data_IF_615234999311
#
_entry.id   IF_615234999311
#
_cell.length_a   1.000
_cell.length_b   1.000
_cell.length_c   1.000
_cell.angle_alpha   90.00
_cell.angle_beta   90.00
_cell.angle_gamma   90.00
#
_symmetry.space_group_name_H-M   'P 1'
#
loop_
_entity.id
_entity.type
_entity.pdbx_description
1 polymer ?
#
# COMPACT_ATOMS: atom_id res chain seq x y z
N UNK A 1 -9.14 -62.12 7.42
CA UNK A 1 -9.93 -61.04 6.55
C UNK A 1 -9.39 -59.78 6.64
N UNK A 2 -8.83 -59.07 5.85
CA UNK A 2 -8.55 -57.56 5.96
C UNK A 2 -9.45 -56.97 5.03
N UNK A 3 -10.01 -55.63 5.45
CA UNK A 3 -10.82 -54.27 5.37
C UNK A 3 -11.31 -54.17 6.57
N UNK A 4 -11.52 -52.42 6.71
CA UNK A 4 -11.57 -51.27 5.70
C UNK A 4 -11.04 -50.82 6.75
N UNK A 5 -10.02 -49.44 6.88
CA UNK A 5 -9.40 -48.85 8.05
C UNK A 5 -8.80 -47.74 7.18
N UNK A 6 -9.18 -46.64 6.38
CA UNK A 6 -9.10 -45.67 5.74
C UNK A 6 -10.23 -44.79 5.32
N UNK A 7 -11.10 -44.44 5.40
CA UNK A 7 -12.30 -43.27 4.96
C UNK A 7 -12.58 -42.69 6.01
N UNK A 8 -11.35 -41.99 6.89
CA UNK A 8 -11.48 -40.83 7.67
C UNK A 8 -10.69 -39.56 7.40
N UNK A 9 -9.83 -39.26 6.00
CA UNK A 9 -8.21 -38.62 6.35
C UNK A 9 -8.57 -37.69 4.93
N UNK A 10 -9.95 -37.42 4.25
CA UNK A 10 -9.78 -36.60 2.92
C UNK A 10 -10.96 -35.35 3.16
N UNK A 11 -11.14 -34.70 4.40
CA UNK A 11 -12.14 -33.77 4.34
C UNK A 11 -11.34 -32.41 4.63
N UNK A 12 -9.80 -32.35 5.57
CA UNK A 12 -9.90 -31.55 5.73
C UNK A 12 -8.85 -30.31 4.72
N UNK A 13 -8.82 -30.78 3.22
CA UNK A 13 -8.40 -29.69 2.69
C UNK A 13 -9.20 -28.60 1.98
N UNK A 14 -10.04 -28.23 2.58
CA UNK A 14 -11.24 -26.81 2.24
C UNK A 14 -10.90 -25.73 2.81
N UNK A 15 -10.11 -25.77 3.66
CA UNK A 15 -9.94 -24.54 4.44
C UNK A 15 -8.34 -23.91 3.72
N UNK A 16 -7.69 -23.54 3.12
CA UNK A 16 -7.06 -23.34 2.34
C UNK A 16 -8.12 -21.33 2.02
N UNK A 17 -8.62 -20.88 3.11
CA UNK A 17 -9.37 -19.67 1.99
C UNK A 17 -8.30 -18.96 1.52
N UNK A 18 -8.47 -18.31 0.38
CA UNK A 18 -7.52 -17.29 -0.28
C UNK A 18 -7.27 -15.86 0.54
N UNK A 19 -6.26 -15.79 0.66
CA UNK A 19 -5.63 -14.85 1.61
C UNK A 19 -6.18 -13.38 0.87
N UNK A 20 -7.08 -12.66 1.38
CA UNK A 20 -7.90 -11.81 1.41
C UNK A 20 -7.28 -10.65 1.67
N UNK A 21 -6.83 -9.96 0.38
CA UNK A 21 -5.91 -8.90 0.64
C UNK A 21 -5.98 -7.40 -0.16
N UNK A 22 -7.02 -6.88 0.39
CA UNK A 22 -6.81 -5.11 -0.15
C UNK A 22 -5.71 -4.65 0.00
N UNK A 23 -5.10 -4.67 -1.14
CA UNK A 23 -4.27 -3.91 -1.30
C UNK A 23 -3.73 -2.20 -1.67
N UNK A 24 -2.92 -1.23 -0.99
CA UNK A 24 -3.16 0.14 -1.00
C UNK A 24 -1.60 0.28 -1.82
N UNK A 25 -1.56 1.28 -1.95
CA UNK A 25 -0.44 2.05 -2.77
C UNK A 25 -0.79 3.53 -2.65
N UNK A 26 1.06 3.69 -2.35
CA UNK A 26 0.80 5.60 -1.74
C UNK A 26 1.55 5.91 -3.22
N UNK A 27 0.92 7.23 -3.94
CA UNK A 27 2.16 7.81 -5.11
C UNK A 27 2.16 8.83 -4.39
N UNK A 28 3.01 9.54 -5.24
CA UNK A 28 3.22 11.07 -5.49
C UNK A 28 2.07 11.71 -6.04
N UNK A 29 1.63 12.89 -5.51
CA UNK A 29 0.62 13.48 -6.87
C UNK A 29 0.79 13.14 -8.81
N UNK A 30 2.48 13.11 -9.32
CA UNK A 30 2.34 13.16 -10.44
C UNK A 30 2.88 11.44 -10.41
N UNK A 31 2.38 10.69 -9.66
CA UNK A 31 2.45 8.70 -10.35
C UNK A 31 3.98 8.44 -10.11
N UNK A 32 5.36 9.69 -10.10
CA UNK A 32 6.64 8.91 -10.81
C UNK A 32 7.00 8.60 -9.75
N UNK A 33 6.68 8.78 -7.97
CA UNK A 33 7.47 8.07 -7.06
C UNK A 33 6.26 7.16 -6.16
N UNK A 34 6.54 5.83 -5.53
CA UNK A 34 6.21 5.04 -4.86
C UNK A 34 6.49 5.46 -3.39
N UNK A 35 5.58 6.23 -2.65
CA UNK A 35 5.82 6.45 -0.90
C UNK A 35 5.21 5.53 -0.09
N UNK A 36 4.40 4.65 -0.71
CA UNK A 36 4.02 3.94 0.32
C UNK A 36 3.55 2.29 -0.24
N UNK A 37 3.36 1.68 0.19
CA UNK A 37 2.60 -0.09 -0.34
C UNK A 37 1.74 -0.18 1.37
N UNK A 38 0.58 -0.89 1.27
CA UNK A 38 0.29 -1.25 2.08
C UNK A 38 -0.87 -2.49 2.15
N UNK A 39 -1.29 -3.43 2.96
CA UNK A 39 -2.27 -5.16 2.62
C UNK A 39 -2.45 -5.22 3.63
N UNK A 40 -3.66 -5.74 3.31
CA UNK A 40 -5.15 -6.48 4.15
C UNK A 40 -4.15 -7.86 4.47
N UNK A 41 -4.03 -8.55 5.62
CA UNK A 41 -4.27 -9.85 5.39
C UNK A 41 -5.42 -10.57 6.90
N UNK A 42 -6.24 -10.81 6.77
CA UNK A 42 -7.31 -10.87 7.72
C UNK A 42 -8.56 -9.73 7.85
N UNK A 43 -7.84 -8.99 9.29
CA UNK A 43 -8.75 -7.89 9.80
C UNK A 43 -7.76 -6.90 9.71
N UNK A 44 -6.38 -7.13 9.41
CA UNK A 44 -5.16 -6.34 9.43
C UNK A 44 -4.90 -5.92 8.62
N UNK A 45 -4.69 -4.56 8.54
CA UNK A 45 -3.62 -3.77 6.91
C UNK A 45 -2.05 -3.51 7.60
N UNK A 46 -1.91 -3.48 7.39
CA UNK A 46 0.08 -3.33 7.33
C UNK A 46 -0.18 -2.10 6.31
N UNK A 47 0.61 -0.95 7.07
CA UNK A 47 1.00 -0.20 5.69
C UNK A 47 2.10 0.33 6.23
N UNK A 48 3.28 0.56 4.87
CA UNK A 48 4.47 0.64 4.61
C UNK A 48 4.22 2.14 3.89
N UNK A 49 4.78 2.95 5.13
CA UNK A 49 5.02 4.72 4.74
C UNK A 49 6.08 5.49 5.00
N UNK A 50 6.50 6.31 3.57
CA UNK A 50 7.76 6.96 3.72
C UNK A 50 7.79 7.71 4.90
N UNK A 51 8.66 8.00 6.10
CA UNK A 51 8.23 8.98 7.22
C UNK A 51 8.83 10.55 6.53
N UNK A 52 9.65 10.45 5.43
CA UNK A 52 10.27 11.97 5.07
C UNK A 52 9.83 12.03 4.17
N UNK A 53 8.71 12.58 4.28
CA UNK A 53 7.86 12.55 2.46
C UNK A 53 6.95 13.53 3.50
N UNK A 54 6.70 14.92 3.03
CA UNK A 54 5.27 15.99 2.91
C UNK A 54 4.67 16.40 1.80
N UNK A 55 3.99 16.13 1.23
CA UNK A 55 3.41 16.44 0.31
C UNK A 55 1.82 16.18 -0.24
N UNK A 56 1.33 16.53 -1.62
CA UNK A 56 0.05 15.84 -1.86
C UNK A 56 0.41 14.32 -2.22
N UNK A 57 -0.55 13.57 -2.12
CA UNK A 57 -0.48 11.96 -2.34
C UNK A 57 -1.41 11.31 -2.97
N UNK A 58 -1.93 10.09 -3.87
CA UNK A 58 -2.41 10.05 -4.13
C UNK A 58 -2.34 8.22 -3.70
N UNK A 59 -3.43 8.11 -3.21
CA UNK A 59 -3.53 6.03 -2.39
C UNK A 59 -4.69 5.77 -3.40
N UNK A 60 -4.05 4.71 -3.94
CA UNK A 60 -4.87 3.45 -4.69
C UNK A 60 -5.21 2.47 -3.85
N UNK A 61 -6.08 2.19 -4.20
CA UNK A 61 -6.94 1.11 -3.33
C UNK A 61 -7.28 0.57 -4.30
N UNK A 62 -6.40 -1.54 -4.21
CA UNK A 62 -7.14 -2.57 -5.42
C UNK A 62 -7.63 -3.60 -4.61
N UNK A 63 -8.93 -4.17 -4.98
CA UNK A 63 -9.39 -5.11 -4.63
C UNK A 63 -9.31 -6.80 -5.33
N UNK A 64 -9.25 -7.69 -4.37
CA UNK A 64 -8.72 -8.89 -5.42
C UNK A 64 -10.21 -9.22 -5.58
N UNK A 65 -10.21 -10.08 -6.74
CA UNK A 65 -11.59 -10.61 -7.75
C UNK A 65 -12.41 -10.97 -6.62
N UNK A 66 -11.74 -12.20 -5.69
CA UNK A 66 -12.81 -12.43 -4.48
C UNK A 66 -13.36 -11.50 -3.60
N UNK A 67 -12.65 -10.43 -3.28
CA UNK A 67 -13.43 -9.57 -2.50
C UNK A 67 -14.64 -8.75 -3.52
N UNK A 68 -14.28 -8.49 -4.40
CA UNK A 68 -15.31 -7.64 -5.20
C UNK A 68 -16.35 -8.68 -5.73
N UNK A 69 -16.54 -10.04 -5.80
CA UNK A 69 -17.33 -11.18 -6.08
C UNK A 69 -18.00 -11.18 -4.78
N UNK A 70 -17.74 -10.90 -3.44
CA UNK A 70 -18.71 -10.69 -2.27
C UNK A 70 -18.99 -9.45 -2.22
N UNK A 71 -18.70 -8.68 -2.74
CA UNK A 71 -19.49 -7.08 -2.22
C UNK A 71 -18.74 -6.70 -1.12
N UNK A 72 -17.35 -7.01 -0.71
CA UNK A 72 -16.32 -6.54 0.29
C UNK A 72 -16.13 -5.01 -0.13
N UNK A 73 -15.89 -3.91 1.32
CA UNK A 73 -15.63 -2.65 0.72
C UNK A 73 -16.66 -2.20 -0.06
N UNK A 74 -17.54 -2.03 -0.17
CA UNK A 74 -18.84 -1.20 -1.12
C UNK A 74 -18.10 0.16 -1.04
N UNK A 75 -18.05 0.78 -0.12
CA UNK A 75 -17.68 2.03 -0.16
C UNK A 75 -16.51 2.66 -0.36
N UNK A 76 -15.62 1.81 -0.48
CA UNK A 76 -14.31 1.68 -0.81
C UNK A 76 -14.00 2.58 -2.37
N UNK A 77 -13.68 3.84 -2.69
CA UNK A 77 -12.99 4.10 -3.83
C UNK A 77 -11.68 3.29 -4.30
N UNK A 78 -11.20 3.25 -5.52
CA UNK A 78 -10.26 2.65 -6.09
C UNK A 78 -8.92 3.77 -5.80
N UNK A 79 -9.15 4.71 -5.96
CA UNK A 79 -8.60 6.23 -5.89
C UNK A 79 -8.81 7.45 -4.20
N UNK A 80 -8.19 7.86 -3.96
CA UNK A 80 -8.42 8.88 -2.90
C UNK A 80 -7.37 9.99 -3.12
N UNK A 81 -7.69 11.01 -3.07
CA UNK A 81 -6.47 11.99 -3.37
C UNK A 81 -5.82 12.11 -1.69
N UNK A 82 -5.10 13.08 -1.53
CA UNK A 82 -4.98 13.46 -0.20
C UNK A 82 -3.56 13.87 0.13
N UNK A 83 -2.81 13.84 1.55
CA UNK A 83 -2.12 14.53 1.77
C UNK A 83 -0.78 13.23 2.85
N UNK A 84 0.07 13.28 2.09
CA UNK A 84 0.91 12.28 3.71
C UNK A 84 1.71 13.43 3.76
N UNK A 85 2.28 13.29 5.79
CA UNK A 85 2.51 14.40 6.67
C UNK A 85 3.20 13.51 8.03
N UNK A 86 4.33 13.79 7.74
CA UNK A 86 5.37 13.04 8.92
C UNK A 86 4.86 11.70 9.24
N UNK A 87 4.81 10.90 8.20
CA UNK A 87 4.00 9.56 8.21
C UNK A 87 2.52 9.06 8.31
N UNK A 88 1.70 10.04 8.56
CA UNK A 88 0.32 10.12 8.53
C UNK A 88 -0.34 10.28 7.34
N UNK A 89 -1.18 8.93 6.68
CA UNK A 89 -1.78 9.48 5.43
C UNK A 89 -3.43 10.27 5.80
N UNK A 90 -3.38 11.33 4.97
CA UNK A 90 -4.79 11.80 5.42
C UNK A 90 -5.45 11.89 3.79
N UNK A 91 -6.86 11.30 3.56
CA UNK A 91 -7.11 11.34 2.69
C UNK A 91 -8.57 12.02 2.27
N UNK A 92 -8.55 12.58 1.20
CA UNK A 92 -9.94 13.35 0.52
C UNK A 92 -11.32 12.29 0.30
N UNK A 93 -12.17 11.96 1.00
CA UNK A 93 -13.12 11.26 1.08
C UNK A 93 -15.01 12.17 0.78
N UNK A 94 -15.10 12.40 -0.37
CA UNK A 94 -16.17 13.18 -0.59
C UNK A 94 -15.58 14.46 0.17
N UNK A 95 -14.90 14.90 0.04
CA UNK A 95 -14.40 16.39 -0.05
C UNK A 95 -14.27 16.78 1.44
N UNK A 96 -14.01 15.68 2.19
CA UNK A 96 -13.73 15.23 3.72
C UNK A 96 -12.29 14.55 3.90
N UNK A 97 -11.65 15.73 4.63
CA UNK A 97 -10.28 14.95 5.44
C UNK A 97 -10.54 14.13 5.74
N UNK A 98 -10.15 13.00 5.66
CA UNK A 98 -10.52 11.42 6.95
C UNK A 98 -8.65 10.94 6.82
N UNK A 99 -8.87 10.51 8.15
CA UNK A 99 -7.51 9.58 8.18
C UNK A 99 -7.29 8.31 7.32
N UNK A 100 -6.44 7.66 6.97
CA UNK A 100 -5.93 6.53 6.84
C UNK A 100 -6.64 5.50 8.21
N UNK A 101 -6.15 5.90 9.20
CA UNK A 101 -6.69 5.31 10.52
C UNK A 101 -8.35 5.05 10.63
N UNK A 102 -9.03 6.36 10.46
CA UNK A 102 -10.23 6.57 10.46
C UNK A 102 -11.16 5.88 8.84
N UNK A 103 -10.89 6.07 8.53
CA UNK A 103 -11.22 5.30 7.24
C UNK A 103 -10.97 3.55 7.64
N UNK A 104 -10.19 3.19 7.65
CA UNK A 104 -9.61 1.56 7.95
C UNK A 104 -11.18 0.83 9.00
N UNK A 105 -11.02 2.04 10.04
CA UNK A 105 -12.06 1.76 11.23
C UNK A 105 -13.19 1.73 10.58
N UNK A 106 -13.96 2.30 9.89
CA UNK A 106 -15.09 2.48 9.15
C UNK A 106 -15.32 1.22 8.60
N UNK A 107 -13.84 0.38 7.81
CA UNK A 107 -14.71 -0.82 6.84
C UNK A 107 -13.65 -2.15 8.38
N UNK A 108 -14.17 -1.85 9.78
CA UNK A 108 -13.68 -2.87 10.57
C UNK A 108 -12.24 -3.69 10.60
N UNK A 109 -11.12 -2.55 9.59
CA UNK A 109 -9.57 -2.59 9.71
C UNK A 109 -9.24 -2.09 10.37
N UNK A 110 -8.00 -3.32 11.26
CA UNK A 110 -6.61 -2.51 12.08
C UNK A 110 -5.85 -1.97 11.48
N UNK A 111 -5.51 -0.73 11.27
CA UNK A 111 -4.02 -0.11 10.89
C UNK A 111 -2.55 -0.36 11.44
N UNK A 112 -1.97 -1.33 11.28
CA UNK A 112 -0.85 -1.22 11.08
C UNK A 112 0.00 -0.35 10.81
N UNK A 113 0.92 0.81 10.86
CA UNK A 113 1.81 1.61 10.47
C UNK A 113 2.96 0.83 10.94
N UNK A 114 3.59 0.77 9.67
CA UNK A 114 5.14 0.36 9.47
C UNK A 114 6.03 1.42 8.84
N UNK A 115 6.64 2.42 9.89
CA UNK A 115 7.79 3.26 9.26
C UNK A 115 8.84 2.57 8.29
N UNK A 116 9.14 3.23 6.79
CA UNK A 116 10.02 2.58 5.75
C UNK A 116 10.60 4.19 5.65
N UNK A 117 12.39 4.20 5.97
CA UNK A 117 12.96 5.20 4.85
C UNK A 117 13.59 4.85 4.16
N UNK A 118 12.97 4.11 2.98
CA UNK A 118 12.91 3.60 1.69
C UNK A 118 12.11 4.10 0.98
N UNK A 119 12.29 5.03 -0.15
CA UNK A 119 11.54 5.62 -1.07
C UNK A 119 11.76 4.34 -2.22
N UNK A 120 10.91 3.98 -2.82
CA UNK A 120 10.93 2.68 -3.90
C UNK A 120 10.67 3.74 -4.89
N UNK A 121 12.13 4.03 -5.72
CA UNK A 121 11.88 4.30 -7.27
C UNK A 121 12.14 3.11 -8.11
N UNK A 122 10.95 3.21 -8.96
CA UNK A 122 10.99 1.64 -10.21
C UNK A 122 12.57 1.82 -10.65
N UNK A 123 12.94 0.82 -10.81
CA UNK A 123 14.28 0.33 -11.35
C UNK A 123 13.87 0.66 -12.98
N UNK A 124 13.95 1.49 -13.90
CA UNK A 124 13.48 1.74 -15.08
C UNK A 124 13.78 3.30 -15.96
N UNK A 125 13.52 3.71 -14.64
CA UNK A 125 13.60 5.52 -15.27
C UNK A 125 14.82 5.90 -14.52
N UNK A 126 15.91 6.36 -15.70
CA UNK A 126 17.20 6.74 -15.12
C UNK A 126 17.17 7.64 -14.63
N UNK A 127 17.86 7.90 -13.30
CA UNK A 127 18.39 9.22 -13.04
C UNK A 127 19.41 9.64 -13.62
N UNK A 128 18.79 10.92 -14.43
CA UNK A 128 20.27 11.61 -14.91
C UNK A 128 20.18 12.87 -13.82
N UNK A 129 20.87 12.20 -12.93
CA UNK A 129 21.65 12.62 -11.62
C UNK A 129 22.86 13.50 -12.43
N UNK A 130 22.71 14.77 -13.11
CA UNK A 130 23.44 16.14 -13.62
C UNK A 130 24.23 16.15 -12.91
N UNK A 131 25.61 15.63 -12.68
CA UNK A 131 26.36 16.17 -12.28
C UNK A 131 27.14 17.28 -13.22
N UNK A 132 26.98 18.20 -13.15
CA UNK A 132 27.60 19.21 -13.02
C UNK A 132 28.35 20.21 -12.53
N UNK A 133 29.37 19.41 -12.12
CA UNK A 133 30.48 20.25 -11.43
C UNK A 133 31.19 21.58 -12.26
N UNK A 134 30.16 22.67 -11.75
CA UNK A 134 30.86 24.02 -12.39
C UNK A 134 32.35 23.99 -11.36
N UNK A 135 33.47 23.68 -11.77
CA UNK A 135 34.27 24.09 -11.11
C UNK A 135 34.99 25.31 -12.11
N UNK A 136 34.45 26.52 -11.37
CA UNK A 136 35.02 27.73 -11.78
C UNK A 136 36.24 27.88 -11.19
N UNK A 137 37.51 28.30 -11.55
CA UNK A 137 38.42 28.92 -11.15
C UNK A 137 39.79 28.47 -10.37
N UNK A 138 40.87 28.74 -11.06
CA UNK A 138 41.99 28.79 -10.56
C UNK A 138 43.35 28.80 -11.65
N UNK A 139 43.79 30.21 -12.28
CA UNK A 139 45.28 30.19 -13.03
C UNK A 139 46.38 30.25 -12.43
N UNK A 140 47.11 29.63 -13.24
CA UNK A 140 48.68 30.97 -13.20
C UNK A 140 49.52 30.40 -12.09
N UNK A 141 50.82 29.63 -12.41
CA UNK A 141 51.99 29.98 -12.82
C UNK A 141 52.95 29.16 -12.29
#
# INVERSE_FOLDING_TARGET
>A
MTRTRTLALLTLLTLAAPAQALKLIVWDRELQTKLGYGETSGSRMTVQLVKDYTGPVVALFSREDDEKARGLYPTLQSRYDGTLKAGQLTLDVQNTPVTLLKLLGGLKLTLVLQPTSQVFVLPGLRSMTDTSPNHTDQGGR
#
